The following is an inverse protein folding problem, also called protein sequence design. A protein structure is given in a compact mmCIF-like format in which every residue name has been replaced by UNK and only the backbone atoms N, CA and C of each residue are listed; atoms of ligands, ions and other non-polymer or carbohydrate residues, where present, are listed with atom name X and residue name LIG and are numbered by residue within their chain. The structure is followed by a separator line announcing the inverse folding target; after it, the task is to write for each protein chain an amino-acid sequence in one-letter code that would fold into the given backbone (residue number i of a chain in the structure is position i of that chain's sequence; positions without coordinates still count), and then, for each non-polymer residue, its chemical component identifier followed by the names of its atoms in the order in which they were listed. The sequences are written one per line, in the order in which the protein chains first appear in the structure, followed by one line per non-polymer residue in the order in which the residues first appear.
data_IF_788741863292
#
_entry.id   IF_788741863292
#
_cell.length_a   1.000
_cell.length_b   1.000
_cell.length_c   1.000
_cell.angle_alpha   90.00
_cell.angle_beta   90.00
_cell.angle_gamma   90.00
#
_symmetry.space_group_name_H-M   'P 1'
#
loop_
_entity.id
_entity.type
_entity.pdbx_description
1 polymer ?
#
# COMPACT_ATOMS: atom_id res chain seq x y z
N UNK A 1 -20.29 13.87 24.80
CA UNK A 1 -19.55 15.25 24.24
C UNK A 1 -19.44 14.71 22.36
N UNK A 2 -20.36 15.88 21.78
CA UNK A 2 -20.30 15.54 20.41
C UNK A 2 -18.61 15.80 19.97
N UNK A 3 -17.91 14.23 19.52
CA UNK A 3 -16.34 14.63 19.03
C UNK A 3 -16.38 15.63 18.52
N UNK A 4 -15.35 16.42 18.47
CA UNK A 4 -15.06 16.98 17.72
C UNK A 4 -14.45 16.88 16.10
N UNK A 5 -14.98 16.51 14.84
CA UNK A 5 -15.01 15.92 14.01
C UNK A 5 -13.97 17.17 12.99
N UNK A 6 -12.53 16.83 13.07
CA UNK A 6 -11.34 17.40 12.69
C UNK A 6 -11.46 16.90 11.00
N UNK A 7 -12.21 18.26 10.44
CA UNK A 7 -12.21 18.34 8.96
C UNK A 7 -10.64 19.00 8.68
N UNK A 8 -9.57 18.17 8.29
CA UNK A 8 -8.60 18.49 8.33
C UNK A 8 -7.63 17.94 6.87
N UNK A 9 -7.93 18.13 5.91
CA UNK A 9 -6.84 18.15 4.40
C UNK A 9 -5.45 17.76 4.56
N UNK A 10 -5.43 16.66 4.28
CA UNK A 10 -3.59 16.60 4.28
C UNK A 10 -3.54 16.95 3.14
N UNK A 11 -2.05 17.41 2.82
CA UNK A 11 -1.81 18.07 1.71
C UNK A 11 -0.34 17.59 1.61
N UNK A 12 0.10 16.57 0.79
CA UNK A 12 1.21 15.59 -0.14
C UNK A 12 1.47 16.26 -1.45
N UNK A 13 2.79 16.50 -1.49
CA UNK A 13 3.87 16.53 -2.60
C UNK A 13 4.26 15.51 -3.13
N UNK A 14 4.34 15.32 -4.71
CA UNK A 14 4.59 14.54 -4.98
C UNK A 14 5.62 15.01 -5.91
N UNK A 15 7.12 14.99 -6.16
CA UNK A 15 8.07 15.78 -7.07
C UNK A 15 8.24 14.77 -8.18
N UNK A 16 8.09 13.41 -8.08
CA UNK A 16 8.10 12.44 -9.40
C UNK A 16 7.26 12.14 -10.24
N UNK A 17 6.81 12.58 -11.66
CA UNK A 17 5.48 12.22 -12.34
C UNK A 17 4.84 10.86 -12.38
N UNK A 18 6.22 9.89 -12.08
CA UNK A 18 5.53 8.41 -11.46
C UNK A 18 4.90 8.38 -10.45
N UNK A 19 5.44 8.73 -9.36
CA UNK A 19 4.43 8.92 -8.50
C UNK A 19 3.40 9.73 -8.25
N UNK A 20 3.41 11.03 -9.29
CA UNK A 20 2.13 10.99 -9.31
C UNK A 20 0.98 10.68 -10.32
N UNK A 21 1.56 9.84 -11.30
CA UNK A 21 1.01 9.01 -12.18
C UNK A 21 0.39 7.63 -11.08
N UNK A 22 1.09 7.15 -10.02
CA UNK A 22 0.44 6.12 -9.15
C UNK A 22 -0.46 6.52 -8.20
N UNK A 23 -0.99 7.88 -8.25
CA UNK A 23 -1.91 8.71 -6.90
C UNK A 23 -2.64 8.90 -7.97
N UNK A 24 -2.78 9.19 -9.45
CA UNK A 24 -4.32 8.99 -10.34
C UNK A 24 -4.24 8.23 -11.33
N UNK A 25 -3.94 6.61 -10.43
CA UNK A 25 -4.26 5.52 -11.31
C UNK A 25 -5.13 4.88 -12.02
N UNK A 26 -5.37 4.62 -12.81
CA UNK A 26 -7.07 4.30 -13.43
C UNK A 26 -6.93 2.48 -13.73
N UNK A 27 -7.89 1.96 -13.51
CA UNK A 27 -9.20 2.42 -12.46
C UNK A 27 -9.08 3.05 -11.19
N UNK A 28 -8.23 2.24 -10.35
CA UNK A 28 -7.70 2.43 -8.98
C UNK A 28 -6.60 3.05 -8.63
N UNK A 29 -6.55 4.22 -8.64
CA UNK A 29 -5.87 5.57 -7.88
C UNK A 29 -5.83 5.39 -6.43
N UNK A 30 -4.55 6.33 -5.98
CA UNK A 30 -4.40 6.29 -4.60
C UNK A 30 -6.07 6.52 -3.47
N UNK A 31 -6.65 7.39 -4.04
CA UNK A 31 -8.00 8.07 -2.89
C UNK A 31 -9.01 7.02 -3.31
N UNK A 32 -9.04 6.24 -4.34
CA UNK A 32 -10.18 5.04 -4.05
C UNK A 32 -9.36 3.74 -3.43
N UNK A 33 -8.61 3.63 -3.74
CA UNK A 33 -7.79 2.47 -2.76
C UNK A 33 -8.00 2.99 -1.32
N UNK A 34 -7.29 3.91 -1.20
CA UNK A 34 -7.58 4.15 0.56
C UNK A 34 -9.01 3.96 1.10
N UNK A 35 -9.74 4.55 0.53
CA UNK A 35 -11.28 4.58 0.71
C UNK A 35 -11.87 3.13 0.73
N UNK A 36 -11.39 2.28 0.48
CA UNK A 36 -11.76 0.75 0.17
C UNK A 36 -11.22 0.22 0.93
N UNK A 37 -9.74 0.37 1.58
CA UNK A 37 -9.08 -0.36 2.63
C UNK A 37 -9.66 -0.12 4.07
N UNK A 38 -10.53 1.17 4.06
CA UNK A 38 -11.16 1.78 5.04
C UNK A 38 -12.65 0.84 5.15
N UNK A 39 -13.41 0.46 3.96
CA UNK A 39 -14.38 -0.30 3.72
C UNK A 39 -13.74 -2.17 4.05
N UNK A 40 -12.16 -2.87 3.71
CA UNK A 40 -11.92 -3.42 4.54
C UNK A 40 -12.00 -3.51 5.44
N UNK A 41 -11.30 -3.12 6.43
CA UNK A 41 -11.31 -2.92 7.87
C UNK A 41 -12.42 -2.55 8.48
N UNK A 42 -13.43 -2.33 8.24
CA UNK A 42 -14.68 -2.05 8.93
C UNK A 42 -15.51 -3.35 8.77
N UNK A 43 -15.13 -4.27 7.50
CA UNK A 43 -15.69 -5.18 7.45
C UNK A 43 -14.86 -6.48 8.28
N UNK A 44 -13.81 -6.43 8.15
CA UNK A 44 -13.13 -6.99 9.41
C UNK A 44 -13.15 -6.91 10.80
N UNK A 45 -13.62 -5.95 11.48
CA UNK A 45 -13.96 -5.35 12.32
C UNK A 45 -15.44 -5.94 12.67
N UNK A 46 -16.66 -6.30 11.45
CA UNK A 46 -17.63 -6.41 12.13
C UNK A 46 -17.72 -7.70 11.58
N UNK A 47 -16.57 -8.64 12.19
CA UNK A 47 -16.21 -10.09 12.44
C UNK A 47 -16.14 -10.86 11.04
N UNK A 48 -15.89 -9.83 10.06
CA UNK A 48 -16.00 -10.81 8.40
C UNK A 48 -14.80 -11.63 8.69
N UNK A 49 -14.39 -12.76 8.45
CA UNK A 49 -13.49 -13.90 7.79
C UNK A 49 -13.12 -13.92 6.75
N UNK A 50 -13.96 -13.39 5.98
CA UNK A 50 -12.69 -12.71 4.35
C UNK A 50 -12.46 -11.96 4.38
N UNK A 51 -12.94 -10.86 4.92
CA UNK A 51 -12.50 -10.07 5.27
C UNK A 51 -11.42 -9.97 5.76
N UNK A 52 -10.82 -10.37 7.23
CA UNK A 52 -9.73 -11.09 7.72
C UNK A 52 -8.48 -11.74 6.61
N UNK A 53 -9.07 -12.99 6.10
CA UNK A 53 -8.20 -13.25 5.11
C UNK A 53 -7.45 -12.22 3.91
N UNK A 54 -8.22 -11.27 3.78
CA UNK A 54 -8.09 -10.44 2.60
C UNK A 54 -6.80 -9.41 3.36
N UNK A 55 -7.19 -8.29 4.72
CA UNK A 55 -5.78 -7.94 5.29
C UNK A 55 -4.60 -8.52 5.40
N UNK A 56 -4.58 -10.49 5.70
CA UNK A 56 -3.71 -11.39 5.72
C UNK A 56 -2.61 -10.73 4.65
N UNK A 57 -3.54 -11.25 3.62
CA UNK A 57 -2.79 -10.87 2.29
C UNK A 57 -2.28 -9.70 1.62
N UNK A 58 -3.14 -8.76 2.17
CA UNK A 58 -2.28 -7.42 1.72
C UNK A 58 -1.16 -6.95 2.86
N UNK A 59 -1.51 -7.32 3.84
CA UNK A 59 -0.10 -7.05 4.59
C UNK A 59 0.95 -7.72 4.11
N UNK A 60 1.07 -9.15 3.71
CA UNK A 60 2.48 -10.01 2.78
C UNK A 60 2.46 -8.38 1.72
N UNK A 61 1.74 -8.28 0.82
CA UNK A 61 2.18 -7.29 -0.44
C UNK A 61 3.08 -5.97 0.20
N UNK A 62 1.96 -5.43 1.15
CA UNK A 62 3.46 -3.97 1.69
C UNK A 62 4.50 -4.32 2.39
N UNK A 63 4.56 -5.54 3.16
CA UNK A 63 6.05 -6.02 3.70
C UNK A 63 6.68 -6.15 2.48
N UNK A 64 6.33 -6.96 1.32
CA UNK A 64 7.15 -6.62 0.57
C UNK A 64 7.73 -5.98 -0.54
N UNK A 65 6.90 -4.82 -0.74
CA UNK A 65 7.05 -3.19 -1.09
C UNK A 65 8.24 -2.81 -0.09
N UNK A 66 7.68 -2.38 0.99
CA UNK A 66 8.57 -1.86 2.47
C UNK A 66 10.23 -2.79 1.76
N UNK A 67 10.21 -3.72 1.93
CA UNK A 67 11.55 -4.76 1.55
C UNK A 67 12.41 -4.09 0.68
N UNK A 68 11.61 -4.46 -0.49
CA UNK A 68 12.05 -3.69 -1.84
C UNK A 68 12.42 -2.43 -1.75
N UNK A 69 11.92 -0.92 -1.06
CA UNK A 69 11.85 0.05 -1.39
C UNK A 69 13.20 -0.07 -0.12
N UNK A 70 13.28 -0.40 1.09
CA UNK A 70 14.44 -0.57 1.90
C UNK A 70 15.58 -0.78 1.16
N UNK A 71 16.26 -2.33 0.40
CA UNK A 71 17.10 -2.80 -0.33
C UNK A 71 17.47 -1.83 -1.51
N UNK A 72 16.61 -1.25 -1.86
CA UNK A 72 17.33 -0.62 -2.82
C UNK A 72 17.24 0.96 -2.82
N UNK A 73 16.75 1.42 -1.45
CA UNK A 73 17.25 2.67 -0.87
C UNK A 73 19.16 2.71 -0.01
N UNK A 74 19.66 1.00 0.20
CA UNK A 74 20.44 0.67 1.20
C UNK A 74 21.53 0.89 -0.01
N UNK A 75 21.24 0.13 -1.30
CA UNK A 75 22.07 0.06 -2.33
C UNK A 75 22.14 1.68 -3.02
N UNK A 76 22.04 2.48 -3.01
CA UNK A 76 21.63 3.95 -3.03
C UNK A 76 22.82 4.68 -1.87
N UNK A 77 22.28 4.21 -0.70
CA UNK A 77 23.45 4.99 0.06
C UNK A 77 25.20 4.47 -0.19
N UNK A 78 25.31 3.11 -0.40
CA UNK A 78 26.25 2.29 -0.69
C UNK A 78 27.16 3.28 -1.57
N UNK A 79 26.21 3.47 -3.07
CA UNK A 79 26.30 4.38 -4.40
C UNK A 79 27.46 5.93 -3.76
N UNK A 80 26.57 5.78 -2.96
CA UNK A 80 26.34 7.28 -2.55
C UNK A 80 27.94 7.70 -1.64
N UNK A 81 27.76 6.59 -0.84
CA UNK A 81 29.29 6.78 0.45
C UNK A 81 30.25 6.87 -0.41
N UNK A 82 30.60 6.31 -2.12
CA UNK A 82 31.44 6.37 -2.60
C UNK A 82 31.96 8.00 -3.09
N UNK A 83 31.27 8.94 -3.03
CA UNK A 83 31.42 10.39 -3.59
C UNK A 83 33.02 10.85 -2.60
N UNK A 84 33.64 11.59 -3.15
CA UNK A 84 34.82 12.38 -2.01
C UNK A 84 33.92 13.08 -1.11
N UNK A 85 34.39 12.87 0.29
CA UNK A 85 34.36 14.32 1.55
C UNK A 85 33.56 15.13 1.12
N UNK A 86 34.20 15.89 0.02
CA UNK A 86 34.16 17.53 -0.34
C UNK A 86 32.97 17.81 -1.05
N UNK A 87 32.06 16.39 -1.22
CA UNK A 87 30.70 16.59 -2.79
C UNK A 87 29.76 15.99 -1.53
N UNK A 88 29.39 17.53 -1.31
CA UNK A 88 27.50 17.38 -0.58
C UNK A 88 26.67 17.16 -1.84
N UNK A 89 25.56 16.41 -1.58
CA UNK A 89 24.30 16.11 -2.54
C UNK A 89 22.86 17.08 -1.74
N UNK A 90 22.45 17.76 -1.48
CA UNK A 90 21.35 18.58 -1.03
C UNK A 90 19.56 17.70 -1.20
N UNK A 91 18.83 17.54 -0.43
CA UNK A 91 17.45 17.14 -0.99
C UNK A 91 17.21 17.25 -2.44
N UNK A 92 17.12 15.95 -3.60
CA UNK A 92 16.56 16.68 -4.60
C UNK A 92 15.18 16.56 -4.96
N UNK A 93 15.17 17.89 -5.09
CA UNK A 93 13.53 18.53 -5.11
C UNK A 93 13.23 18.80 -6.84
N UNK A 94 12.25 18.49 -6.95
CA UNK A 94 11.72 18.69 -8.68
C UNK A 94 11.16 20.78 -8.05
N UNK A 95 11.86 21.26 -9.03
CA UNK A 95 11.23 22.94 -8.64
C UNK A 95 9.67 22.76 -9.17
N UNK A 96 9.33 21.84 -9.31
CA UNK A 96 7.34 22.37 -10.00
C UNK A 96 7.09 20.93 -9.48
N UNK A 97 6.67 19.96 -8.47
CA UNK A 97 6.04 19.47 -7.74
C UNK A 97 4.61 19.36 -7.95
N UNK A 98 3.97 17.99 -7.78
CA UNK A 98 2.40 18.10 -8.03
C UNK A 98 1.96 17.97 -6.66
N UNK A 99 1.23 18.90 -6.34
CA UNK A 99 0.29 18.41 -4.89
C UNK A 99 -0.69 18.02 -5.11
N UNK A 100 -1.41 17.32 -4.19
CA UNK A 100 -2.50 16.51 -4.07
C UNK A 100 -3.28 16.83 -2.39
N UNK A 101 -4.41 16.52 -2.50
CA UNK A 101 -5.16 16.80 -1.34
C UNK A 101 -5.84 14.96 -0.89
N UNK A 102 -5.62 14.76 0.74
CA UNK A 102 -5.90 13.82 0.49
C UNK A 102 -6.79 14.04 2.27
N UNK A 103 -8.16 13.19 1.54
CA UNK A 103 -9.52 13.86 2.98
C UNK A 103 -8.91 12.75 4.47
N UNK A 104 -8.50 13.46 5.56
CA UNK A 104 -8.30 12.49 6.44
C UNK A 104 -9.44 11.35 6.94
N UNK A 105 -10.64 11.66 6.58
CA UNK A 105 -11.53 10.88 6.65
C UNK A 105 -11.34 9.34 5.98
N UNK A 106 -10.05 9.28 5.01
CA UNK A 106 -9.45 8.53 4.31
C UNK A 106 -8.53 7.42 5.14
N UNK A 107 -7.69 7.99 6.13
CA UNK A 107 -7.12 7.45 6.85
C UNK A 107 -6.98 6.52 7.43
N UNK A 108 -6.89 4.77 7.09
CA UNK A 108 -6.39 4.05 8.13
C UNK A 108 -5.06 3.51 8.39
N UNK A 109 -4.61 2.28 9.34
CA UNK A 109 -3.56 1.98 9.64
C UNK A 109 -2.52 1.43 8.54
N UNK A 110 -3.61 0.27 7.33
CA UNK A 110 -3.16 -0.22 5.92
C UNK A 110 -2.85 1.18 5.14
N UNK A 111 -3.55 1.97 4.89
CA UNK A 111 -3.77 3.16 4.10
C UNK A 111 -2.41 4.30 4.66
N UNK A 112 -2.32 4.23 5.42
CA UNK A 112 -1.11 5.39 6.02
C UNK A 112 0.03 4.90 5.38
N UNK A 113 0.32 3.22 5.85
CA UNK A 113 1.51 2.56 5.23
C UNK A 113 1.44 2.62 3.84
N UNK A 114 0.45 2.28 2.94
CA UNK A 114 0.65 2.58 1.66
C UNK A 114 1.04 3.89 1.05
N UNK A 115 0.14 4.32 1.72
CA UNK A 115 0.57 6.05 1.43
C UNK A 115 2.34 6.46 1.79
N UNK A 116 2.75 6.38 2.68
CA UNK A 116 4.14 6.09 3.30
C UNK A 116 5.01 5.68 1.66
N UNK A 117 4.84 4.23 2.10
CA UNK A 117 5.47 3.60 0.76
C UNK A 117 5.02 4.37 -0.86
N UNK A 118 4.51 5.15 -1.11
CA UNK A 118 4.62 6.10 -2.28
C UNK A 118 5.21 7.36 -1.92
N UNK A 119 5.18 7.59 -0.94
CA UNK A 119 6.41 8.65 -0.64
C UNK A 119 7.82 8.28 -0.76
N UNK A 120 8.01 7.26 0.16
CA UNK A 120 9.20 6.82 -0.08
C UNK A 120 9.79 6.21 -1.88
N UNK A 121 8.62 6.05 -2.38
CA UNK A 121 8.71 5.80 -3.41
C UNK A 121 9.04 6.72 -4.32
N UNK A 122 8.46 7.91 -4.19
CA UNK A 122 8.87 9.27 -5.10
C UNK A 122 10.24 9.86 -4.39
N UNK A 123 10.59 9.47 -3.04
CA UNK A 123 12.55 9.79 -2.73
C UNK A 123 13.39 8.99 -3.70
N UNK A 124 12.41 7.64 -3.44
CA UNK A 124 13.40 7.11 -4.17
C UNK A 124 13.94 6.91 -5.58
N UNK A 125 13.13 7.75 -6.31
CA UNK A 125 13.19 7.64 -7.57
C UNK A 125 14.14 9.23 -7.90
N UNK A 126 13.82 10.03 -7.09
CA UNK A 126 14.73 10.95 -6.77
C UNK A 126 16.13 11.01 -6.67
N UNK A 127 16.58 10.45 -5.60
CA UNK A 127 17.72 9.67 -5.30
C UNK A 127 18.61 8.64 -6.51
N UNK A 128 17.54 8.17 -7.12
CA UNK A 128 18.37 7.33 -8.39
C UNK A 128 18.27 7.82 -9.35
N UNK A 129 17.44 9.17 -9.71
CA UNK A 129 18.14 9.80 -11.09
C UNK A 129 19.41 10.97 -10.69
N UNK A 130 19.33 10.96 -9.43
CA UNK A 130 20.69 11.79 -8.96
C UNK A 130 21.89 11.22 -9.01
N UNK A 131 21.67 9.70 -8.46
CA UNK A 131 22.95 8.47 -8.40
C UNK A 131 23.03 8.14 -9.35
N UNK A 132 21.70 8.49 -10.97
CA UNK A 132 22.51 8.04 -11.98
C UNK A 132 23.67 9.62 -12.79
N UNK A 133 22.86 10.53 -12.35
CA UNK A 133 23.36 11.69 -13.12
C UNK A 133 24.92 11.50 -12.96
N UNK A 134 25.22 11.38 -11.31
CA UNK A 134 26.53 11.53 -11.25
C UNK A 134 27.39 10.38 -11.62
N UNK A 135 26.75 9.07 -12.24
CA UNK A 135 27.27 7.91 -12.50
C UNK A 135 27.44 6.85 -11.89
N UNK A 136 27.09 7.20 -10.59
CA UNK A 136 27.13 6.19 -8.89
C UNK A 136 26.41 5.22 -9.60
N UNK A 137 25.93 4.57 -10.88
CA UNK A 137 24.90 3.46 -10.97
C UNK A 137 25.04 3.31 -12.14
N UNK A 138 24.61 2.21 -12.86
CA UNK A 138 24.51 1.95 -14.46
C UNK A 138 23.06 1.92 -14.77
N UNK A 139 22.85 2.55 -16.32
CA UNK A 139 21.77 2.36 -17.08
C UNK A 139 20.52 1.34 -16.37
N UNK A 140 21.48 0.15 -16.42
CA UNK A 140 20.29 -0.95 -15.79
C UNK A 140 19.64 -0.82 -14.59
N UNK A 141 20.63 -0.59 -13.69
CA UNK A 141 20.15 -0.58 -12.02
C UNK A 141 19.15 0.67 -11.86
N UNK A 142 19.50 1.97 -12.83
CA UNK A 142 18.53 3.33 -12.32
C UNK A 142 17.00 2.90 -13.39
N UNK A 143 16.89 1.40 -14.22
CA UNK A 143 15.14 0.97 -14.72
C UNK A 143 15.14 0.37 -13.63
N UNK A 144 15.91 -0.51 -13.25
CA UNK A 144 15.16 -1.77 -12.23
C UNK A 144 14.67 -1.01 -10.87
N UNK A 145 15.28 0.02 -10.56
CA UNK A 145 15.08 0.98 -9.22
C UNK A 145 14.26 1.58 -9.39
N UNK A 146 13.65 2.14 -10.72
CA UNK A 146 12.79 3.03 -11.01
C UNK A 146 11.34 1.92 -11.14
N UNK A 147 11.85 0.95 -11.93
CA UNK A 147 10.18 -0.12 -12.54
C UNK A 147 9.71 -0.85 -11.74
N UNK A 148 10.49 -1.20 -10.90
CA UNK A 148 10.09 -2.58 -9.61
C UNK A 148 8.72 -2.31 -8.90
N UNK A 149 8.99 -1.08 -8.13
CA UNK A 149 7.70 -0.79 -6.84
C UNK A 149 6.89 -0.65 -7.46
N UNK A 150 6.47 0.88 -8.77
CA UNK A 150 5.25 0.99 -9.05
C UNK A 150 4.41 -0.40 -9.62
N UNK A 151 5.07 -1.56 -10.31
CA UNK A 151 4.04 -2.46 -10.57
C UNK A 151 3.64 -3.27 -9.56
N UNK A 152 4.26 -3.67 -8.24
CA UNK A 152 3.84 -4.14 -7.35
C UNK A 152 2.74 -3.16 -6.55
N UNK A 153 2.51 -1.80 -6.65
CA UNK A 153 1.69 -0.79 -5.94
C UNK A 153 0.60 -1.10 -6.51
N UNK A 154 0.78 -0.92 -8.58
CA UNK A 154 -0.49 -1.10 -9.01
C UNK A 154 -1.09 -2.29 -8.58
N UNK A 155 -0.18 -3.67 -8.42
CA UNK A 155 -1.11 -4.99 -7.93
C UNK A 155 -1.33 -5.16 -6.92
N UNK A 156 -1.22 -3.85 -5.67
CA UNK A 156 -1.98 -3.85 -4.79
C UNK A 156 -3.30 -3.07 -5.08
N UNK A 157 -2.85 -2.18 -5.95
CA UNK A 157 -4.68 -1.09 -5.56
C UNK A 157 -5.80 -2.17 -6.35
N UNK A 158 -5.23 -3.29 -7.78
CA UNK A 158 -5.90 -3.90 -7.94
C UNK A 158 -6.44 -5.22 -7.22
N UNK A 159 -5.74 -5.56 -6.26
CA UNK A 159 -6.35 -6.14 -5.11
C UNK A 159 -6.79 -5.95 -3.93
N UNK A 160 -6.66 -4.57 -3.87
CA UNK A 160 -7.64 -4.14 -2.67
C UNK A 160 -9.06 -3.71 -3.62
N UNK A 161 -8.89 -3.86 -4.83
CA UNK A 161 -10.40 -3.01 -5.81
C UNK A 161 -11.08 -4.44 -5.81
N UNK A 162 -10.34 -5.56 -5.83
CA UNK A 162 -11.25 -6.75 -5.83
C UNK A 162 -11.93 -7.31 -4.88
N UNK A 163 -11.97 -6.78 -3.46
CA UNK A 163 -12.50 -7.06 -2.24
C UNK A 163 -13.80 -6.74 -1.94
N UNK A 164 -14.40 -7.28 -1.95
CA UNK A 164 -16.28 -7.26 -1.49
C UNK A 164 -16.78 -7.36 -0.31
N UNK A 165 -17.35 -6.53 0.52
CA UNK A 165 -17.97 -6.92 1.93
C UNK A 165 -18.74 -8.35 1.85
N UNK A 166 -18.59 -9.07 2.64
CA UNK A 166 -19.46 -10.48 2.47
C UNK A 166 -20.83 -10.03 3.38
N UNK A 167 -20.63 -9.45 4.70
CA UNK A 167 -22.03 -9.85 5.62
C UNK A 167 -22.07 -11.16 6.50
N UNK A 168 -20.95 -11.98 6.19
CA UNK A 168 -20.48 -13.31 6.88
C UNK A 168 -20.08 -12.75 8.34
N UNK A 169 -20.42 -13.34 9.40
CA UNK A 169 -19.49 -13.36 10.29
C UNK A 169 -18.78 -14.64 10.75
N UNK A 170 -18.16 -14.80 11.67
CA UNK A 170 -17.19 -16.05 11.98
C UNK A 170 -18.58 -17.42 12.75
N UNK A 171 -19.51 -16.72 13.52
CA UNK A 171 -20.44 -17.43 13.60
C UNK A 171 -21.70 -18.16 12.53
N UNK A 172 -21.62 -17.29 11.42
CA UNK A 172 -22.43 -17.94 10.29
C UNK A 172 -21.69 -19.10 9.61
N UNK A 173 -20.10 -18.59 9.94
CA UNK A 173 -19.29 -19.97 9.01
C UNK A 173 -19.64 -21.45 10.05
N UNK A 174 -19.49 -21.11 11.74
CA UNK A 174 -19.75 -22.27 12.32
C UNK A 174 -21.19 -22.99 11.86
N UNK A 175 -22.15 -22.32 12.26
CA UNK A 175 -23.50 -22.51 11.59
C UNK A 175 -23.57 -23.31 10.26
N UNK A 176 -22.80 -23.06 9.52
CA UNK A 176 -22.78 -23.13 7.87
C UNK A 176 -24.06 -22.30 7.32
N UNK A 177 -24.03 -21.07 7.77
CA UNK A 177 -25.30 -20.77 7.50
C UNK A 177 -25.57 -20.45 5.35
N UNK A 178 -26.52 -20.18 5.30
CA UNK A 178 -26.64 -20.10 3.46
C UNK A 178 -26.05 -18.90 3.10
N UNK A 179 -25.53 -17.66 3.82
CA UNK A 179 -25.02 -17.01 3.51
C UNK A 179 -23.55 -17.05 3.51
N UNK A 180 -22.87 -18.25 4.41
CA UNK A 180 -21.50 -18.10 4.46
C UNK A 180 -21.57 -19.87 3.25
N UNK A 181 -22.48 -20.07 3.18
CA UNK A 181 -21.99 -21.11 1.89
C UNK A 181 -22.05 -20.06 0.13
N UNK A 182 -22.80 -18.91 -0.01
CA UNK A 182 -22.86 -18.71 -0.88
C UNK A 182 -21.61 -17.64 -1.32
N UNK A 183 -21.00 -17.17 0.02
CA UNK A 183 -19.99 -16.42 -0.24
C UNK A 183 -19.02 -17.35 -0.58
N UNK A 184 -18.52 -17.85 0.41
CA UNK A 184 -17.91 -19.38 -0.13
C UNK A 184 -17.97 -19.53 -1.55
N UNK A 185 -18.90 -20.02 -2.31
CA UNK A 185 -19.02 -20.22 -3.65
C UNK A 185 -18.12 -19.09 -4.45
N UNK A 186 -18.87 -17.86 -4.18
CA UNK A 186 -18.72 -16.64 -4.79
C UNK A 186 -17.02 -16.19 -4.89
N UNK A 187 -16.68 -16.22 -3.88
CA UNK A 187 -15.36 -16.25 -3.27
C UNK A 187 -13.92 -16.98 -3.07
N UNK A 188 -14.29 -17.87 -3.19
CA UNK A 188 -13.58 -19.45 -3.02
C UNK A 188 -13.94 -19.60 -1.48
N UNK A 189 -13.53 -20.47 -0.82
CA UNK A 189 -12.92 -20.91 0.53
C UNK A 189 -12.12 -20.51 0.95
N UNK A 190 -12.26 -20.21 2.18
CA UNK A 190 -11.23 -19.61 3.22
C UNK A 190 -10.42 -20.78 3.86
N UNK A 191 -8.90 -20.38 4.05
CA UNK A 191 -7.92 -21.16 3.99
C UNK A 191 -8.32 -22.58 5.40
N UNK A 192 -8.01 -23.73 4.93
CA UNK A 192 -8.38 -24.62 5.78
C UNK A 192 -7.62 -24.30 7.37
N UNK A 193 -6.27 -23.89 7.56
CA UNK A 193 -6.38 -23.28 8.63
C UNK A 193 -7.28 -22.13 9.72
N UNK A 194 -7.46 -21.11 8.85
CA UNK A 194 -8.48 -20.22 9.66
C UNK A 194 -10.01 -20.76 9.51
N UNK A 195 -10.31 -21.90 8.51
CA UNK A 195 -11.81 -22.34 9.33
C UNK A 195 -11.58 -23.20 10.41
N UNK A 196 -10.50 -24.22 10.37
CA UNK A 196 -10.20 -24.96 11.88
C UNK A 196 -9.71 -23.98 12.78
N UNK A 197 -9.30 -22.82 12.46
CA UNK A 197 -9.35 -22.16 14.02
C UNK A 197 -11.21 -21.07 14.06
N UNK A 198 -11.77 -21.08 12.99
CA UNK A 198 -13.18 -20.62 13.86
C UNK A 198 -13.87 -21.55 14.67
N UNK A 199 -13.73 -23.04 13.48
CA UNK A 199 -14.60 -23.89 14.03
C UNK A 199 -14.16 -24.46 15.55
N UNK A 200 -13.13 -24.11 16.06
CA UNK A 200 -12.55 -24.76 17.31
C UNK A 200 -12.73 -23.25 18.38
N UNK A 201 -13.39 -21.88 18.44
CA UNK A 201 -13.22 -21.12 19.08
C UNK A 201 -14.99 -21.69 19.47
N UNK A 202 -15.26 -22.40 19.25
CA UNK A 202 -16.75 -23.13 20.20
C UNK A 202 -16.78 -23.86 21.02
N UNK A 203 -15.40 -24.39 21.85
CA UNK A 203 -15.18 -24.90 22.43
C UNK A 203 -14.56 -24.29 23.82
#
# INVERSE_FOLDING_TARGET
MPGTTLFSDIRITLHTRVAARLWQAHPTGMLLCLALLRRLLRAEEADDPWAAHWLKQLRIRLNLIAHLLKQKNRRLDQAFASLPGAIHTTQVSNPSPTEFILPLALFSPPGSRLLQQLIDYDLLVRRTLLAWHLGLITQAEKRDFIATIPRLMLQVFSFVNRFRTTGVTRADVRANSPLAQTMAHKLGNLPKKMLAEILRDEQ
#
